data_IF_981939563835
#
_entry.id   IF_981939563835
#
_cell.length_a   1.000
_cell.length_b   1.000
_cell.length_c   1.000
_cell.angle_alpha   90.00
_cell.angle_beta   90.00
_cell.angle_gamma   90.00
#
_symmetry.space_group_name_H-M   'P 1'
#
loop_
_entity.id
_entity.type
_entity.pdbx_description
1 polymer ?
#
# COMPACT_ATOMS: atom_id res chain seq x y z
N UNK A 1 14.37 7.82 -6.11
CA UNK A 1 13.68 8.50 -6.39
C UNK A 1 12.19 7.90 -6.03
N UNK A 2 10.98 8.08 -5.19
CA UNK A 2 9.98 7.65 -4.78
C UNK A 2 8.40 7.14 -5.55
N UNK A 3 8.36 5.61 -5.09
CA UNK A 3 7.45 4.95 -5.64
C UNK A 3 6.38 5.44 -4.89
N UNK A 4 5.10 5.81 -5.52
CA UNK A 4 4.15 6.80 -4.06
C UNK A 4 2.43 6.32 -4.86
N UNK A 5 2.06 5.62 -4.04
CA UNK A 5 0.81 4.66 -4.48
C UNK A 5 -0.50 5.07 -3.41
N UNK A 6 -1.43 5.55 -4.13
CA UNK A 6 -2.59 5.74 -3.37
C UNK A 6 -3.72 4.43 -2.68
N UNK A 7 -4.06 4.60 -1.68
CA UNK A 7 -4.69 3.73 -1.07
C UNK A 7 -6.12 3.43 -1.57
N UNK A 8 -6.37 4.34 -2.69
CA UNK A 8 -8.04 4.14 -3.44
C UNK A 8 -7.55 2.76 -4.54
N UNK A 9 -5.96 2.83 -4.59
CA UNK A 9 -5.91 1.92 -5.42
C UNK A 9 -5.64 0.55 -5.40
N UNK A 10 -5.51 0.58 -3.86
CA UNK A 10 -5.48 -0.64 -3.14
C UNK A 10 -6.96 -1.31 -2.45
N UNK A 11 -7.54 -0.14 -2.46
CA UNK A 11 -9.07 -0.78 -2.39
C UNK A 11 -10.15 -0.92 -3.53
N UNK A 12 -9.22 -0.84 -4.63
CA UNK A 12 -9.64 -1.74 -5.97
C UNK A 12 -9.11 -2.99 -6.00
N UNK A 13 -8.37 -3.60 -4.89
CA UNK A 13 -8.25 -4.79 -4.88
C UNK A 13 -9.15 -5.53 -4.00
N UNK A 14 -9.21 -7.39 -4.07
CA UNK A 14 -10.06 -7.54 -3.17
C UNK A 14 -9.78 -7.60 -1.57
N UNK A 15 -10.60 -7.77 -0.66
CA UNK A 15 -10.45 -7.66 0.61
C UNK A 15 -9.57 -9.03 0.87
N UNK A 16 -8.99 -9.59 1.55
CA UNK A 16 -7.95 -10.43 2.09
C UNK A 16 -6.84 -10.61 1.10
N UNK A 17 -6.51 -9.84 -0.06
CA UNK A 17 -5.07 -9.82 -0.83
C UNK A 17 -4.01 -9.33 -0.02
N UNK A 18 -3.39 -9.66 0.00
CA UNK A 18 -1.99 -9.30 0.94
C UNK A 18 -0.66 -8.79 -0.29
N UNK A 19 -0.96 -7.25 -0.12
CA UNK A 19 0.00 -6.68 -0.98
C UNK A 19 1.53 -6.34 -0.58
N UNK A 20 2.27 -7.15 -0.77
CA UNK A 20 3.65 -7.09 -0.77
C UNK A 20 4.20 -6.58 -1.81
N UNK A 21 5.55 -6.29 -1.53
CA UNK A 21 6.38 -5.90 -2.61
C UNK A 21 6.57 -6.98 -4.06
N UNK A 22 6.64 -8.24 -3.82
CA UNK A 22 6.13 -8.84 -5.00
C UNK A 22 4.49 -9.20 -5.78
N UNK A 23 3.80 -8.73 -4.97
CA UNK A 23 2.40 -8.43 -5.53
C UNK A 23 2.40 -7.07 -6.16
N UNK A 24 2.89 -6.10 -5.76
CA UNK A 24 3.07 -4.81 -6.29
C UNK A 24 4.23 -4.86 -7.49
N UNK A 25 5.06 -5.42 -7.68
CA UNK A 25 6.19 -5.92 -9.14
C UNK A 25 4.95 -6.77 -9.65
N UNK A 26 4.79 -7.36 -9.58
CA UNK A 26 3.79 -8.20 -10.68
C UNK A 26 2.31 -7.61 -11.37
N UNK A 27 2.06 -6.78 -10.23
CA UNK A 27 0.99 -5.81 -10.59
C UNK A 27 1.64 -4.25 -11.48
N UNK A 28 2.69 -4.72 -11.82
CA UNK A 28 3.15 -3.31 -12.28
C UNK A 28 3.19 -2.55 -12.10
N UNK A 29 2.64 -2.30 -10.26
CA UNK A 29 2.52 -0.68 -9.45
C UNK A 29 4.01 -0.49 -9.76
N UNK A 30 5.00 -1.43 -8.63
CA UNK A 30 6.30 -0.89 -9.02
C UNK A 30 7.24 -1.32 -10.05
N UNK A 31 7.25 -0.28 -10.94
CA UNK A 31 8.10 -0.83 -12.46
C UNK A 31 9.95 -0.50 -12.19
N UNK A 32 9.84 0.48 -11.38
CA UNK A 32 11.67 0.37 -11.04
C UNK A 32 11.76 0.43 -9.35
N UNK A 33 12.71 -0.12 -9.15
CA UNK A 33 13.31 -0.53 -7.91
C UNK A 33 14.00 0.51 -7.46
N UNK A 34 13.83 1.97 -7.92
CA UNK A 34 14.72 2.77 -7.85
C UNK A 34 14.43 3.74 -6.64
N UNK A 35 13.88 3.11 -5.18
CA UNK A 35 13.80 3.92 -4.03
C UNK A 35 12.64 3.13 -3.30
N UNK A 36 12.36 3.92 -1.92
CA UNK A 36 11.55 3.57 -0.75
C UNK A 36 10.04 3.73 -1.41
N UNK A 37 9.09 2.48 -1.13
CA UNK A 37 7.56 2.89 -1.54
C UNK A 37 7.17 3.81 -0.56
N UNK A 38 6.28 4.87 -0.61
CA UNK A 38 5.55 5.93 -0.30
C UNK A 38 3.92 5.62 -0.87
N UNK A 39 3.30 5.17 0.76
CA UNK A 39 1.87 5.01 0.33
C UNK A 39 1.05 6.72 1.13
N UNK A 40 0.74 6.75 -0.09
CA UNK A 40 -0.37 8.69 -0.06
C UNK A 40 -2.13 7.51 0.85
N UNK A 41 -2.20 8.93 1.61
CA UNK A 41 -4.28 8.47 2.11
C UNK A 41 -4.93 8.59 1.17
N UNK A 42 -4.53 8.62 -0.21
CA UNK A 42 -5.67 9.17 -1.14
C UNK A 42 -6.56 8.45 -1.62
N UNK A 43 -7.75 8.56 -1.38
CA UNK A 43 -9.13 7.15 -2.11
C UNK A 43 -9.57 6.51 -0.65
N UNK A 44 -10.25 5.96 -0.69
CA UNK A 44 -11.18 5.40 0.76
C UNK A 44 -10.64 3.88 0.45
N UNK A 45 -10.02 3.05 1.40
CA UNK A 45 -10.31 1.72 2.06
C UNK A 45 -11.34 1.38 2.65
N UNK A 46 -12.18 0.24 2.67
CA UNK A 46 -12.78 -0.26 3.00
C UNK A 46 -12.73 -1.90 3.22
N UNK A 47 -11.63 -1.83 2.79
CA UNK A 47 -11.60 -3.60 2.98
C UNK A 47 -10.43 -4.08 3.16
N UNK A 48 -10.25 -4.81 4.05
CA UNK A 48 -9.04 -5.36 4.94
C UNK A 48 -8.13 -5.96 4.24
N UNK A 49 -7.05 -5.39 4.39
CA UNK A 49 -5.83 -5.91 2.82
C UNK A 49 -4.52 -5.85 3.82
N UNK A 50 -3.42 -6.37 3.54
CA UNK A 50 -2.45 -6.37 4.34
C UNK A 50 -1.12 -6.02 3.61
N UNK A 51 -1.16 -4.28 3.97
CA UNK A 51 -0.34 -4.01 2.88
C UNK A 51 1.37 -3.66 3.22
N UNK A 52 2.50 -4.23 2.86
CA UNK A 52 3.82 -3.90 2.75
C UNK A 52 4.53 -3.10 1.97
N UNK A 53 5.02 -1.64 2.49
CA UNK A 53 5.37 -0.33 2.11
C UNK A 53 6.96 0.14 2.99
N UNK A 54 7.42 0.40 2.51
CA UNK A 54 9.47 1.46 2.65
C UNK A 54 8.00 2.57 3.93
N UNK A 55 7.48 3.34 3.08
CA UNK A 55 6.58 4.45 4.07
C UNK A 55 5.36 4.36 3.91
N UNK A 56 4.76 4.93 4.86
CA UNK A 56 3.17 5.29 5.31
C UNK A 56 3.14 6.98 5.43
N UNK A 57 2.09 7.73 4.90
CA UNK A 57 1.33 8.92 5.12
C UNK A 57 0.14 9.01 6.29
N UNK A 58 0.91 9.43 6.96
CA UNK A 58 -0.38 10.10 8.31
C UNK A 58 -1.92 9.41 7.90
N UNK A 59 -2.44 9.65 7.03
CA UNK A 59 -3.50 9.69 6.08
C UNK A 59 -3.67 8.24 5.66
N UNK A 60 -2.77 6.76 4.98
CA UNK A 60 -2.92 5.98 4.92
C UNK A 60 -3.31 5.28 5.94
N UNK A 61 -2.08 5.35 6.87
CA UNK A 61 -1.94 4.80 8.15
C UNK A 61 -3.57 4.40 8.74
N UNK A 62 -4.17 5.74 8.95
CA UNK A 62 -5.51 5.89 9.20
C UNK A 62 -6.74 5.31 8.70
N UNK A 63 -6.41 5.39 7.39
CA UNK A 63 -7.81 4.58 6.46
C UNK A 63 -7.22 2.70 6.07
N UNK A 64 -5.68 2.75 6.55
CA UNK A 64 -5.77 0.88 6.57
C UNK A 64 -6.23 0.63 8.00
N UNK A 65 -6.10 1.06 9.21
CA UNK A 65 -6.57 0.72 10.34
C UNK A 65 -7.94 0.89 10.48
N UNK A 66 -8.75 1.86 9.39
CA UNK A 66 -10.25 1.91 9.61
C UNK A 66 -10.84 1.09 9.00
N UNK A 67 -10.02 0.43 7.82
CA UNK A 67 -10.69 -0.51 6.99
C UNK A 67 -10.62 -1.75 7.61
N UNK A 68 -9.74 -2.09 8.65
CA UNK A 68 -9.44 -3.27 9.36
C UNK A 68 -8.40 -4.16 8.68
N UNK A 69 -7.22 -3.83 8.00
CA UNK A 69 -6.11 -3.92 7.17
C UNK A 69 -4.97 -3.50 8.02
N UNK A 70 -4.29 -4.61 7.50
CA UNK A 70 -2.56 -4.09 8.16
C UNK A 70 -1.48 -3.44 7.48
N UNK A 71 -0.92 -2.46 8.10
CA UNK A 71 0.25 -2.20 7.76
C UNK A 71 1.68 -2.50 8.34
N UNK A 72 2.17 -3.11 7.48
CA UNK A 72 3.83 -3.75 7.45
C UNK A 72 4.72 -2.96 7.13
N UNK A 73 5.73 -2.38 7.99
CA UNK A 73 6.55 -1.53 7.25
C UNK A 73 8.23 -2.33 6.65
N UNK A 74 8.11 -2.35 5.41
CA UNK A 74 9.40 -2.92 4.95
C UNK A 74 10.42 -2.23 4.51
N UNK A 75 11.52 -1.64 5.26
CA UNK A 75 12.83 -0.79 6.21
C UNK A 75 13.55 -1.46 4.86
N UNK A 76 13.74 -0.69 4.15
CA UNK A 76 14.96 -1.42 3.17
C UNK A 76 16.07 0.20 2.90
#
# INVERSE_FOLDING_TARGET
>A
HYTTINVGKLASLPAGTEVTLTSLMDAGIVTQNDGPLKMLGDGELNVSLNVKAAAFTAGARNKIEAAGGTCEVTQA
#
